data_IF_122548184029
#
_entry.id   IF_122548184029
#
_cell.length_a   1.000
_cell.length_b   1.000
_cell.length_c   1.000
_cell.angle_alpha   90.00
_cell.angle_beta   90.00
_cell.angle_gamma   90.00
#
_symmetry.space_group_name_H-M   'P 1'
#
loop_
_entity.id
_entity.type
_entity.pdbx_description
1 polymer ?
#
# COMPACT_ATOMS: atom_id res chain seq x y z
N UNK A 1 21.63 -6.56 -7.18
CA UNK A 1 21.36 -4.72 -7.53
C UNK A 1 20.62 -4.45 -8.41
N UNK A 2 19.13 -4.09 -8.07
CA UNK A 2 17.93 -3.73 -9.45
C UNK A 2 18.79 -2.48 -10.41
N UNK A 3 18.72 -2.47 -11.40
CA UNK A 3 19.13 -1.09 -11.73
C UNK A 3 18.18 -0.45 -11.98
N UNK A 4 18.22 0.81 -11.92
CA UNK A 4 17.21 2.20 -11.68
C UNK A 4 16.46 1.88 -12.98
N UNK A 5 16.89 1.98 -14.20
CA UNK A 5 15.56 1.83 -14.75
C UNK A 5 14.81 0.45 -14.92
N UNK A 6 15.25 -0.46 -14.25
CA UNK A 6 14.11 -1.70 -14.01
C UNK A 6 12.98 -0.90 -13.45
N UNK A 7 13.36 -0.10 -12.52
CA UNK A 7 12.55 0.02 -11.35
C UNK A 7 11.28 0.86 -12.00
N UNK A 8 11.61 2.03 -12.78
CA UNK A 8 11.22 2.69 -13.51
C UNK A 8 10.46 2.13 -14.41
N UNK A 9 10.84 0.77 -15.07
CA UNK A 9 9.69 -0.11 -16.34
C UNK A 9 8.73 -0.61 -15.19
N UNK A 10 9.35 -1.56 -13.94
CA UNK A 10 8.28 -2.01 -13.29
C UNK A 10 7.00 -0.56 -12.96
N UNK A 11 7.48 0.45 -12.61
CA UNK A 11 6.40 1.51 -12.53
C UNK A 11 5.59 1.67 -13.81
N UNK A 12 6.16 1.85 -14.99
CA UNK A 12 5.47 2.09 -15.96
C UNK A 12 4.60 1.00 -16.51
N UNK A 13 4.57 -0.34 -15.98
CA UNK A 13 4.16 -1.28 -16.48
C UNK A 13 3.24 -1.42 -15.94
N UNK A 14 2.83 -0.95 -14.41
CA UNK A 14 2.10 -0.87 -13.08
C UNK A 14 0.94 0.24 -13.26
N UNK A 15 1.33 1.11 -14.53
CA UNK A 15 0.88 2.54 -14.76
C UNK A 15 -0.03 2.22 -16.23
N UNK A 16 0.31 1.41 -16.53
CA UNK A 16 0.00 0.69 -18.40
C UNK A 16 -1.39 0.34 -17.93
N UNK A 17 -1.50 -0.01 -16.86
CA UNK A 17 -2.71 -1.33 -16.28
C UNK A 17 -3.95 -0.61 -16.33
N UNK A 18 -5.09 -1.06 -16.82
CA UNK A 18 -6.71 -0.72 -17.06
C UNK A 18 -7.68 -0.57 -15.80
N UNK A 19 -7.63 -1.93 -15.18
CA UNK A 19 -8.45 -1.77 -14.42
C UNK A 19 -8.03 -2.93 -13.22
N UNK A 20 -8.81 -3.27 -12.19
CA UNK A 20 -8.13 -4.36 -11.32
C UNK A 20 -7.99 -5.43 -11.43
N UNK A 21 -8.62 -5.84 -12.37
CA UNK A 21 -8.65 -7.27 -12.45
C UNK A 21 -7.23 -7.45 -13.67
N UNK A 22 -6.70 -6.56 -13.94
CA UNK A 22 -5.58 -6.73 -14.83
C UNK A 22 -4.18 -6.32 -13.66
N UNK A 23 -4.68 -5.66 -12.55
CA UNK A 23 -3.78 -5.47 -11.58
C UNK A 23 -3.38 -6.88 -10.75
N UNK A 24 -4.55 -8.05 -10.57
CA UNK A 24 -4.94 -9.06 -10.11
C UNK A 24 -3.69 -10.10 -10.48
N UNK A 25 -4.16 -9.63 -11.88
CA UNK A 25 -3.38 -10.71 -13.19
C UNK A 25 -1.73 -10.57 -12.70
N UNK A 26 -1.35 -9.24 -12.85
CA UNK A 26 -0.24 -9.41 -12.83
C UNK A 26 0.62 -9.38 -11.59
N UNK A 27 -0.31 -9.02 -10.22
CA UNK A 27 0.52 -8.96 -8.97
C UNK A 27 0.35 -10.74 -8.56
N UNK A 28 -0.55 -11.67 -9.05
CA UNK A 28 -0.63 -13.28 -8.78
C UNK A 28 0.83 -13.67 -9.05
N UNK A 29 1.15 -13.36 -10.82
CA UNK A 29 2.62 -13.53 -11.16
C UNK A 29 3.90 -12.73 -10.52
N UNK A 30 3.68 -11.29 -10.35
CA UNK A 30 4.83 -10.70 -9.83
C UNK A 30 5.05 -11.00 -8.12
N UNK A 31 3.72 -11.28 -7.25
CA UNK A 31 4.19 -11.05 -5.93
C UNK A 31 3.66 -12.60 -4.87
N UNK A 32 3.97 -12.78 -3.76
CA UNK A 32 3.26 -13.62 -3.41
C UNK A 32 2.23 -13.41 -2.51
N UNK A 33 1.49 -14.42 -2.27
CA UNK A 33 -0.15 -14.25 -1.48
C UNK A 33 0.21 -13.34 -0.48
N UNK A 34 1.52 -13.40 0.71
CA UNK A 34 1.28 -13.43 1.60
C UNK A 34 2.50 -11.42 1.27
N UNK A 35 2.85 -11.05 0.41
CA UNK A 35 3.04 -9.86 0.09
C UNK A 35 1.94 -9.02 -0.57
N UNK A 36 1.24 -9.69 -1.38
CA UNK A 36 -0.22 -9.07 -1.59
C UNK A 36 -1.01 -8.78 -0.06
N UNK A 37 -1.22 -9.88 0.15
CA UNK A 37 -1.48 -9.24 2.09
C UNK A 37 -1.24 -8.11 2.65
N UNK A 38 0.03 -8.18 2.93
CA UNK A 38 0.86 -6.99 3.42
C UNK A 38 0.63 -6.15 3.31
N UNK A 39 0.85 -5.86 1.40
CA UNK A 39 0.39 -4.63 0.90
C UNK A 39 -1.45 -3.87 1.27
N UNK A 40 -2.31 -5.12 1.33
CA UNK A 40 -3.28 -4.56 1.16
C UNK A 40 -3.22 -3.93 2.94
N UNK A 41 -2.94 -4.68 3.92
CA UNK A 41 -3.03 -4.64 5.07
C UNK A 41 -2.41 -3.18 5.16
N UNK A 42 -1.46 -2.55 4.91
CA UNK A 42 -0.75 -1.07 4.87
C UNK A 42 -1.87 -0.21 4.34
N UNK A 43 -2.60 -0.51 3.07
CA UNK A 43 -3.07 0.52 2.46
C UNK A 43 -4.25 0.52 3.11
N UNK A 44 -4.91 -0.22 4.10
CA UNK A 44 -6.27 -0.21 4.66
C UNK A 44 -5.77 0.22 5.91
N UNK A 45 -4.85 0.25 6.10
CA UNK A 45 -4.32 1.02 7.73
C UNK A 45 -4.33 2.51 7.65
N UNK A 46 -3.68 2.51 6.40
CA UNK A 46 -3.47 4.69 5.94
C UNK A 46 -4.42 4.59 5.69
N UNK A 47 -5.92 4.23 4.88
CA UNK A 47 -7.14 4.93 5.00
C UNK A 47 -7.55 4.65 6.04
N UNK A 48 -7.44 4.02 7.03
CA UNK A 48 -8.11 4.31 8.28
C UNK A 48 -7.22 5.55 9.05
N UNK A 49 -6.52 5.86 8.82
CA UNK A 49 -5.64 6.82 9.72
C UNK A 49 -5.72 8.08 8.80
N UNK A 50 -6.39 8.02 7.41
CA UNK A 50 -6.38 9.27 7.12
C UNK A 50 -7.97 9.67 7.53
N UNK A 51 -8.95 8.46 7.86
CA UNK A 51 -10.21 9.07 8.28
C UNK A 51 -10.29 9.89 9.53
N UNK A 52 -9.27 9.76 10.18
CA UNK A 52 -9.37 9.90 12.03
C UNK A 52 -9.20 8.99 12.48
N UNK A 53 -8.58 7.61 12.44
CA UNK A 53 -8.73 6.44 13.86
C UNK A 53 -7.76 6.58 14.36
N UNK A 54 -7.35 6.46 15.76
CA UNK A 54 -6.16 6.60 16.34
C UNK A 54 -5.51 5.32 15.84
N UNK A 55 -4.42 5.06 16.28
CA UNK A 55 -3.60 4.21 16.31
C UNK A 55 -3.89 2.95 17.01
N UNK A 56 -4.36 3.01 18.31
CA UNK A 56 -4.87 2.16 18.72
C UNK A 56 -6.63 1.24 18.16
N UNK A 57 -6.97 2.13 17.47
CA UNK A 57 -8.47 2.02 16.37
C UNK A 57 -7.79 1.22 15.35
N UNK A 58 -6.52 1.52 14.94
CA UNK A 58 -6.27 0.98 13.63
C UNK A 58 -5.35 -0.65 14.26
N UNK A 59 -5.20 -0.70 15.15
CA UNK A 59 -4.70 -1.95 15.63
C UNK A 59 -5.76 -2.83 15.83
N UNK A 60 -6.73 -2.13 16.58
CA UNK A 60 -8.36 -3.31 16.94
C UNK A 60 -8.58 -3.59 14.90
N UNK A 61 -8.35 -3.05 14.43
CA UNK A 61 -9.62 -3.29 13.05
C UNK A 61 -8.27 -4.08 12.26
N UNK A 62 -7.30 -4.42 12.13
CA UNK A 62 -6.39 -4.57 11.44
C UNK A 62 -5.42 -5.48 11.94
N UNK A 63 -4.82 -6.53 10.90
CA UNK A 63 -4.12 -7.31 11.39
C UNK A 63 -2.40 -7.06 11.08
N UNK A 64 -2.26 -5.48 10.80
CA UNK A 64 -0.75 -4.90 10.67
C UNK A 64 0.20 -5.26 12.51
N UNK A 65 1.16 -5.04 12.01
CA UNK A 65 1.92 -5.01 13.60
C UNK A 65 2.39 -3.96 14.21
N UNK A 66 2.78 -3.61 15.17
CA UNK A 66 2.65 -2.03 15.56
C UNK A 66 3.86 -1.72 14.69
N UNK A 67 4.97 -2.45 14.52
CA UNK A 67 6.37 -1.62 13.78
C UNK A 67 5.90 -1.40 12.37
N UNK A 68 5.19 -1.55 11.72
CA UNK A 68 4.61 -1.74 10.86
C UNK A 68 3.86 -0.27 10.57
N UNK A 69 2.54 -0.39 11.54
CA UNK A 69 1.85 0.67 11.34
C UNK A 69 2.53 2.22 11.69
N UNK A 70 3.31 1.86 12.77
CA UNK A 70 4.47 3.30 13.14
C UNK A 70 4.89 3.61 11.60
N UNK A 71 5.34 3.15 10.97
CA UNK A 71 6.05 3.38 9.39
C UNK A 71 4.80 3.55 8.62
N UNK A 72 4.08 3.05 8.67
CA UNK A 72 2.85 3.75 7.90
C UNK A 72 2.27 4.76 8.49
N UNK A 73 2.24 5.12 9.53
CA UNK A 73 1.10 6.22 9.76
C UNK A 73 2.52 7.60 9.95
N UNK A 74 3.91 7.31 9.67
CA UNK A 74 4.76 8.45 9.01
C UNK A 74 4.37 8.62 8.04
N UNK A 75 4.36 7.56 7.20
CA UNK A 75 3.96 7.96 5.36
C UNK A 75 3.02 8.56 5.18
N UNK A 76 1.95 8.81 6.08
CA UNK A 76 0.57 9.24 5.61
C UNK A 76 0.86 10.63 6.28
N UNK A 77 1.86 11.08 7.29
CA UNK A 77 1.91 11.81 7.30
C UNK A 77 3.07 13.05 7.40
N UNK A 78 3.92 12.40 6.95
CA UNK A 78 5.51 13.17 5.98
C UNK A 78 5.69 13.20 4.67
N UNK A 79 4.77 11.53 3.84
CA UNK A 79 4.90 11.19 2.82
C UNK A 79 3.67 11.95 1.79
N UNK A 80 4.20 11.35 0.62
CA UNK A 80 3.38 12.21 -0.50
C UNK A 80 2.31 10.90 -1.11
N UNK A 81 2.94 9.66 -0.84
CA UNK A 81 1.79 8.69 -1.46
C UNK A 81 0.44 8.30 -1.22
N UNK A 82 0.33 7.99 0.05
CA UNK A 82 -0.87 7.25 0.88
C UNK A 82 -1.23 8.90 0.79
N UNK A 83 -1.24 10.05 1.24
CA UNK A 83 -2.19 11.27 1.62
C UNK A 83 -2.76 11.62 -0.24
N UNK A 84 -2.17 11.24 -1.02
CA UNK A 84 -2.27 11.90 -2.30
C UNK A 84 -2.86 10.81 -2.98
N UNK A 85 -2.90 9.81 -2.92
CA UNK A 85 -3.08 8.51 -3.74
C UNK A 85 -4.44 7.97 -3.22
N UNK A 86 -4.54 8.02 -1.82
CA UNK A 86 -5.44 6.83 -1.25
C UNK A 86 -6.81 8.07 -0.91
N UNK A 87 -7.47 8.50 -1.62
CA UNK A 87 -8.35 8.80 -1.45
C UNK A 87 -9.68 8.59 -0.56
N UNK A 88 -10.11 9.24 0.32
CA UNK A 88 -11.43 9.31 1.05
C UNK A 88 -12.57 8.86 0.23
N UNK A 89 -12.95 8.16 0.44
CA UNK A 89 -15.05 7.79 0.00
C UNK A 89 -16.37 8.36 0.57
#
# INVERSE_FOLDING_TARGET
>A
MTQPDRIQQLYQIIASLEDADQVRALFDDLCTVKEIENMAERCYAAKLLMEGNTYNQVMAQSDISSATLSRVSRCVQYGKGYSQLLKKE
#
